data_IF_769556542558
#
_entry.id   IF_769556542558
#
_cell.length_a   1.000
_cell.length_b   1.000
_cell.length_c   1.000
_cell.angle_alpha   90.00
_cell.angle_beta   90.00
_cell.angle_gamma   90.00
#
_symmetry.space_group_name_H-M   'P 1'
#
loop_
_entity.id
_entity.type
_entity.pdbx_description
1 polymer ?
#
# COMPACT_ATOMS: atom_id res chain seq x y z
N UNK A 1 17.75 1.99 -11.26
CA UNK A 1 16.59 2.17 -11.49
C UNK A 1 15.89 2.95 -10.15
N UNK A 2 15.74 4.04 -9.91
CA UNK A 2 15.36 4.48 -8.69
C UNK A 2 13.62 3.89 -8.39
N UNK A 3 13.58 3.48 -6.90
CA UNK A 3 11.78 3.13 -6.50
C UNK A 3 11.21 4.20 -5.99
N UNK A 4 10.08 4.44 -6.75
CA UNK A 4 9.33 5.53 -6.31
C UNK A 4 8.61 4.99 -4.93
N UNK A 5 8.50 5.64 -3.87
CA UNK A 5 8.32 5.26 -2.40
C UNK A 5 6.78 5.51 -2.20
N UNK A 6 6.12 7.02 -3.00
CA UNK A 6 5.06 7.00 -2.67
C UNK A 6 4.23 6.96 -3.94
N UNK A 7 4.61 5.73 -4.64
CA UNK A 7 3.57 4.96 -5.55
C UNK A 7 3.35 3.83 -5.43
N UNK A 8 2.13 3.37 -5.73
CA UNK A 8 1.03 1.98 -5.29
C UNK A 8 1.83 1.28 -6.50
N UNK A 9 3.03 0.02 -5.43
CA UNK A 9 3.29 -1.42 -6.62
C UNK A 9 2.34 -1.67 -7.42
N UNK A 10 0.74 -1.58 -6.97
CA UNK A 10 0.07 -2.74 -7.72
C UNK A 10 -0.55 -1.91 -8.70
N UNK A 11 -0.96 -0.72 -8.46
CA UNK A 11 -1.52 0.30 -9.62
C UNK A 11 -1.16 1.42 -10.11
N UNK A 12 -0.09 1.95 -9.73
CA UNK A 12 1.42 2.96 -10.26
C UNK A 12 0.70 4.56 -9.84
N UNK A 13 -0.45 4.36 -9.07
CA UNK A 13 -1.15 5.67 -8.22
C UNK A 13 -0.40 6.42 -7.21
N UNK A 14 -0.47 6.99 -6.55
CA UNK A 14 -0.05 7.77 -5.24
C UNK A 14 -0.48 6.83 -3.95
N UNK A 15 0.16 6.36 -3.41
CA UNK A 15 -0.36 5.38 -1.96
C UNK A 15 -0.65 6.27 -0.89
N UNK A 16 -0.19 7.81 -0.76
CA UNK A 16 -0.28 8.43 0.35
C UNK A 16 0.15 8.07 1.48
N UNK A 17 1.25 7.52 1.28
CA UNK A 17 1.86 6.44 2.50
C UNK A 17 2.76 8.35 3.80
N UNK A 18 1.92 7.53 4.93
CA UNK A 18 2.38 8.95 5.77
C UNK A 18 3.88 9.03 6.18
N UNK A 19 4.63 7.94 6.39
CA UNK A 19 6.38 8.17 6.01
C UNK A 19 6.84 9.12 4.91
N UNK A 20 6.36 8.98 3.96
CA UNK A 20 6.55 9.63 2.73
C UNK A 20 5.73 10.98 2.83
N UNK A 21 4.97 11.37 3.70
CA UNK A 21 4.12 13.27 3.81
C UNK A 21 4.85 13.59 5.34
N UNK A 22 6.06 12.80 5.84
CA UNK A 22 6.28 13.30 7.32
C UNK A 22 5.78 12.77 8.38
N UNK A 23 4.91 11.51 8.73
CA UNK A 23 4.09 11.57 9.36
C UNK A 23 4.73 9.94 10.23
N UNK A 24 4.11 9.72 11.55
CA UNK A 24 4.43 8.54 11.66
C UNK A 24 3.62 7.30 11.31
N UNK A 25 3.98 6.37 12.02
CA UNK A 25 3.30 5.51 12.03
C UNK A 25 1.62 5.39 11.81
N UNK A 26 1.17 5.68 12.83
CA UNK A 26 -0.08 6.23 13.77
C UNK A 26 -0.83 7.02 12.69
N UNK A 27 -0.39 8.22 12.12
CA UNK A 27 -0.54 9.50 11.40
C UNK A 27 -1.00 8.30 10.00
N UNK A 28 -0.54 7.66 9.61
CA UNK A 28 -0.68 6.46 8.22
C UNK A 28 -1.94 6.05 8.54
N UNK A 29 -2.96 6.31 6.88
CA UNK A 29 -3.99 5.58 6.84
C UNK A 29 -4.05 4.20 6.76
N UNK A 30 -2.88 3.62 6.41
CA UNK A 30 -2.78 2.40 6.87
C UNK A 30 -2.77 1.12 8.44
N UNK A 31 -2.85 2.55 9.04
CA UNK A 31 -2.96 1.98 10.60
C UNK A 31 -4.16 1.93 10.72
N UNK A 32 -5.09 2.81 10.24
CA UNK A 32 -6.56 2.50 10.44
C UNK A 32 -7.39 1.57 9.47
N UNK A 33 -6.61 0.54 9.14
CA UNK A 33 -7.13 -0.71 8.32
C UNK A 33 -6.23 -1.75 7.83
N UNK A 34 -6.87 -2.83 8.34
CA UNK A 34 -6.22 -3.83 8.32
C UNK A 34 -5.71 -4.30 6.72
N UNK A 35 -4.73 -4.33 6.37
CA UNK A 35 -4.16 -4.86 4.86
C UNK A 35 -3.91 -6.07 4.88
N UNK A 36 -4.80 -6.53 3.84
CA UNK A 36 -4.68 -8.26 3.71
C UNK A 36 -3.28 -8.79 3.90
N UNK A 37 -2.84 -10.02 3.70
CA UNK A 37 -1.53 -10.62 3.85
C UNK A 37 -1.13 -10.96 2.40
N UNK A 38 -1.99 -11.53 1.35
CA UNK A 38 -2.14 -12.04 0.35
C UNK A 38 -1.92 -11.09 -0.40
N UNK A 39 -3.07 -9.79 -0.07
CA UNK A 39 -2.56 -8.12 -1.62
C UNK A 39 -1.06 -7.91 -1.20
N UNK A 40 -0.99 -7.92 0.06
CA UNK A 40 1.17 -7.74 0.49
C UNK A 40 1.76 -8.47 -0.30
N UNK A 41 1.88 -10.27 -0.52
CA UNK A 41 2.08 -11.06 -1.05
C UNK A 41 1.61 -10.44 -3.14
N UNK A 42 1.29 -10.06 -3.59
CA UNK A 42 1.03 -9.33 -4.88
C UNK A 42 1.79 -8.47 -5.15
N UNK A 43 2.60 -7.49 -4.03
CA UNK A 43 3.57 -6.68 -4.44
C UNK A 43 4.62 -7.23 -5.29
N UNK A 44 5.36 -6.89 -6.68
CA UNK A 44 6.41 -7.46 -7.20
C UNK A 44 7.53 -7.51 -6.05
N UNK A 45 8.55 -8.30 -6.16
CA UNK A 45 9.23 -8.86 -5.19
C UNK A 45 10.24 -7.58 -4.76
N UNK A 46 11.06 -6.72 -6.07
CA UNK A 46 11.92 -5.65 -6.15
C UNK A 46 11.24 -4.32 -5.20
N UNK A 47 9.91 -4.16 -5.49
CA UNK A 47 9.49 -3.29 -4.44
C UNK A 47 8.51 -3.76 -3.20
N UNK A 48 8.55 -4.77 -2.58
CA UNK A 48 8.44 -5.60 -1.09
C UNK A 48 8.25 -4.77 -0.65
N UNK A 49 8.41 -4.37 0.75
CA UNK A 49 8.93 -3.63 1.62
C UNK A 49 9.75 -2.25 1.68
N UNK A 50 9.36 -1.76 0.14
CA UNK A 50 10.03 -0.41 -0.50
C UNK A 50 9.08 0.45 -0.86
N UNK A 51 7.98 0.17 -1.17
CA UNK A 51 6.57 1.04 -1.52
C UNK A 51 5.61 0.69 -0.77
N UNK A 52 4.53 1.19 -0.43
CA UNK A 52 3.54 1.12 -0.10
C UNK A 52 1.79 0.91 -0.67
N UNK A 53 1.13 -0.23 -0.47
CA UNK A 53 0.14 -0.52 -1.45
C UNK A 53 -0.80 1.00 -0.75
N UNK A 54 -2.05 1.39 -1.75
CA UNK A 54 -2.34 2.76 -1.98
C UNK A 54 -4.25 1.87 -1.07
N UNK A 55 -4.45 2.75 -0.10
CA UNK A 55 -5.82 2.49 0.24
C UNK A 55 -7.37 1.55 -0.80
N UNK A 56 -6.89 2.56 -1.53
CA UNK A 56 -7.72 1.97 -3.28
C UNK A 56 -8.11 1.06 -3.29
N UNK A 57 -6.44 -0.05 -3.21
CA UNK A 57 -6.52 -1.14 -3.88
C UNK A 57 -6.71 -2.51 -2.55
N UNK A 58 -6.64 -1.62 -0.92
CA UNK A 58 -6.76 -2.53 0.02
C UNK A 58 -8.38 -2.64 -0.17
N UNK A 59 -8.80 -1.53 -0.08
CA UNK A 59 -10.28 -1.52 -0.12
C UNK A 59 -11.04 -2.87 -1.36
N UNK A 60 -10.60 -2.14 -2.78
CA UNK A 60 -11.31 -2.88 -4.19
C UNK A 60 -10.78 -4.42 -3.74
N UNK A 61 -9.98 -4.64 -3.24
CA UNK A 61 -9.51 -6.16 -2.81
C UNK A 61 -10.01 -6.56 -1.63
N UNK A 62 -10.76 -5.99 -1.01
CA UNK A 62 -11.35 -6.48 0.11
C UNK A 62 -13.02 -6.80 -0.22
N UNK A 63 -13.64 -5.83 -1.42
CA UNK A 63 -14.85 -5.70 -1.93
C UNK A 63 -14.94 -7.12 -3.06
N UNK A 64 -13.93 -7.40 -3.41
CA UNK A 64 -13.82 -8.48 -4.65
C UNK A 64 -13.83 -9.88 -3.71
N UNK A 65 -13.31 -9.84 -2.43
CA UNK A 65 -13.23 -11.22 -1.47
C UNK A 65 -14.02 -11.46 -0.18
N UNK A 66 -14.96 -10.44 -0.46
CA UNK A 66 -16.43 -10.59 0.50
C UNK A 66 -17.60 -11.48 -0.10
N UNK A 67 -16.77 -12.18 -0.87
CA UNK A 67 -18.25 -13.33 -1.67
C UNK A 67 -17.93 -14.49 -1.32
#
# INVERSE_FOLDING_TARGET
MKINKSICPLCGKHNNCGYENGLTHNGCWCEKIEVPKELREMIPENLRGKACICKECVIKYKEKNKK
#
